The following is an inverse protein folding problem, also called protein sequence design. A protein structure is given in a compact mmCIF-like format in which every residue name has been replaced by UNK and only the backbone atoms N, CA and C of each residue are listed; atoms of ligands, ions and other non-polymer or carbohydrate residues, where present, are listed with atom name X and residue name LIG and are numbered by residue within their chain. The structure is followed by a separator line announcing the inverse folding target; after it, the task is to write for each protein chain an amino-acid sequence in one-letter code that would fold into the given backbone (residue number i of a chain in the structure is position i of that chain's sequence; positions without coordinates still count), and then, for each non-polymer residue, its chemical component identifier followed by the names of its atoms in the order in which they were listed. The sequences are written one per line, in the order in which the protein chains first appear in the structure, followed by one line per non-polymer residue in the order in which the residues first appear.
data_IF_244755613404
#
_entry.id   IF_244755613404
#
_cell.length_a   1.000
_cell.length_b   1.000
_cell.length_c   1.000
_cell.angle_alpha   90.00
_cell.angle_beta   90.00
_cell.angle_gamma   90.00
#
_symmetry.space_group_name_H-M   'P 1'
#
loop_
_entity.id
_entity.type
_entity.pdbx_description
1 polymer ?
#
# COMPACT_ATOMS: atom_id res chain seq x y z
N UNK A 1 35.55 67.18 13.98
CA UNK A 1 35.01 67.04 13.23
C UNK A 1 34.76 66.05 12.25
N UNK A 2 33.90 64.94 12.92
CA UNK A 2 33.89 63.71 12.68
C UNK A 2 32.38 63.32 12.46
N UNK A 3 32.34 63.40 10.87
CA UNK A 3 31.12 62.81 10.06
C UNK A 3 31.12 61.22 10.03
N UNK A 4 30.06 60.68 10.99
CA UNK A 4 29.53 59.44 11.07
C UNK A 4 29.31 59.00 9.49
N UNK A 5 28.97 58.23 8.93
CA UNK A 5 28.82 57.55 8.08
C UNK A 5 28.01 56.16 7.99
N UNK A 6 27.09 56.27 8.71
CA UNK A 6 26.26 54.87 8.60
C UNK A 6 25.04 55.00 7.68
N UNK A 7 25.18 54.41 6.61
CA UNK A 7 24.04 54.25 6.11
C UNK A 7 23.85 53.64 4.29
N UNK A 8 24.77 52.42 4.48
CA UNK A 8 24.93 51.00 3.66
C UNK A 8 24.85 49.90 3.45
N UNK A 9 24.78 49.94 5.03
CA UNK A 9 24.90 48.02 5.38
C UNK A 9 23.27 47.66 5.58
N UNK A 10 22.14 48.12 6.03
CA UNK A 10 20.73 48.03 6.54
C UNK A 10 20.26 47.74 5.49
N UNK A 11 19.83 48.33 4.54
CA UNK A 11 19.16 48.29 3.24
C UNK A 11 19.44 46.60 2.46
N UNK A 12 20.78 46.19 2.58
CA UNK A 12 20.85 44.62 1.89
C UNK A 12 20.63 43.90 2.87
N UNK A 13 20.40 43.99 4.34
CA UNK A 13 19.56 42.84 5.09
C UNK A 13 17.81 42.64 5.22
N UNK A 14 17.49 43.11 4.25
CA UNK A 14 15.90 43.31 4.24
C UNK A 14 15.16 42.29 3.04
N UNK A 15 16.18 42.21 1.97
CA UNK A 15 15.83 41.45 0.85
C UNK A 15 15.84 40.13 0.54
N UNK A 16 16.26 39.74 1.87
CA UNK A 16 16.27 38.03 2.03
C UNK A 16 15.18 37.75 3.31
N UNK A 17 14.09 36.95 2.90
CA UNK A 17 13.38 35.68 3.47
C UNK A 17 11.69 35.98 3.70
N UNK A 18 11.53 36.05 2.32
CA UNK A 18 10.26 35.34 1.81
C UNK A 18 10.37 33.75 1.65
N UNK A 19 11.33 33.01 2.08
CA UNK A 19 10.68 31.67 1.26
C UNK A 19 9.78 31.65 2.05
N UNK A 20 8.30 32.06 1.42
CA UNK A 20 7.16 30.91 1.66
C UNK A 20 8.03 29.68 1.55
N UNK A 21 6.99 29.11 2.63
CA UNK A 21 6.99 27.22 2.27
C UNK A 21 6.01 27.48 1.60
N UNK A 22 6.00 26.77 0.12
CA UNK A 22 5.05 26.61 -0.91
C UNK A 22 4.70 25.31 -0.22
N UNK A 23 3.10 25.47 0.54
CA UNK A 23 2.63 24.59 0.63
C UNK A 23 1.81 23.99 -0.57
N UNK A 24 1.66 22.61 -0.47
CA UNK A 24 1.26 21.43 -1.26
C UNK A 24 -0.06 22.55 -1.55
N UNK A 25 -0.52 22.55 -3.27
CA UNK A 25 -1.07 23.02 -3.95
C UNK A 25 -2.52 22.40 -3.71
N UNK A 26 -3.70 22.54 -3.12
CA UNK A 26 -4.94 21.77 -2.74
C UNK A 26 -5.83 21.49 -3.53
N UNK A 27 -6.70 20.76 -4.43
CA UNK A 27 -7.46 20.89 -5.48
C UNK A 27 -8.81 19.98 -4.67
N UNK A 28 -9.80 20.81 -4.25
CA UNK A 28 -10.94 19.92 -3.23
C UNK A 28 -12.07 19.79 -4.59
N UNK A 29 -12.57 18.63 -4.44
CA UNK A 29 -13.23 17.88 -5.78
C UNK A 29 -14.72 18.85 -5.75
N UNK A 30 -14.90 19.56 -4.39
CA UNK A 30 -16.09 20.17 -4.06
C UNK A 30 -15.93 21.47 -5.13
N UNK A 31 -14.87 22.15 -5.27
CA UNK A 31 -15.06 23.40 -5.82
C UNK A 31 -14.59 23.10 -7.29
N UNK A 32 -15.15 21.67 -7.59
CA UNK A 32 -15.30 21.68 -9.33
C UNK A 32 -16.74 20.77 -9.50
N UNK A 33 -17.50 21.04 -8.49
CA UNK A 33 -19.04 20.87 -8.47
C UNK A 33 -19.35 18.99 -8.22
N UNK A 34 -18.28 18.35 -7.47
CA UNK A 34 -18.59 17.10 -6.72
C UNK A 34 -19.80 17.52 -5.36
N UNK A 35 -20.90 16.85 -5.28
CA UNK A 35 -21.64 16.89 -4.51
C UNK A 35 -21.92 15.40 -3.43
N UNK A 36 -21.02 15.95 -1.76
CA UNK A 36 -21.84 15.04 -1.19
C UNK A 36 -22.96 14.05 -1.01
N UNK A 37 -23.74 13.32 -1.52
CA UNK A 37 -25.05 12.89 -1.87
C UNK A 37 -25.05 11.92 -1.93
N UNK A 38 -23.97 10.96 -1.97
CA UNK A 38 -23.97 9.55 -3.01
C UNK A 38 -24.87 9.43 -3.85
N UNK A 39 -25.17 10.07 -5.24
CA UNK A 39 -26.28 10.01 -5.97
C UNK A 39 -25.83 10.88 -6.85
N UNK A 40 -24.96 11.80 -6.82
CA UNK A 40 -24.31 12.90 -8.19
C UNK A 40 -23.56 12.35 -8.40
N UNK A 41 -23.15 11.77 -9.72
CA UNK A 41 -21.62 11.39 -10.07
C UNK A 41 -20.55 12.52 -10.27
N UNK A 42 -19.71 12.12 -9.18
CA UNK A 42 -18.78 13.16 -8.84
C UNK A 42 -17.37 12.52 -9.98
N UNK A 43 -17.66 11.59 -10.62
CA UNK A 43 -16.31 11.75 -11.86
C UNK A 43 -16.06 12.53 -12.76
N UNK A 44 -16.49 13.24 -13.02
CA UNK A 44 -16.21 14.59 -13.62
C UNK A 44 -15.54 15.47 -13.24
N UNK A 45 -16.12 16.09 -11.69
CA UNK A 45 -15.63 16.61 -10.92
C UNK A 45 -13.87 16.62 -10.05
N UNK A 46 -13.80 15.09 -9.91
CA UNK A 46 -13.24 15.06 -9.76
C UNK A 46 -11.63 14.83 -10.95
N UNK A 47 -12.30 14.75 -12.23
CA UNK A 47 -11.31 14.47 -13.17
C UNK A 47 -10.69 15.64 -13.46
N UNK A 48 -11.52 16.59 -13.18
CA UNK A 48 -11.52 18.16 -13.37
C UNK A 48 -10.27 18.62 -12.32
N UNK A 49 -10.47 18.15 -11.33
CA UNK A 49 -9.34 18.39 -9.90
C UNK A 49 -8.28 17.88 -10.21
N UNK A 50 -8.30 16.90 -10.85
CA UNK A 50 -7.25 15.81 -11.19
C UNK A 50 -6.07 16.72 -12.14
N UNK A 51 -7.05 16.85 -12.98
CA UNK A 51 -6.29 17.66 -14.28
C UNK A 51 -5.65 18.74 -14.11
N UNK A 52 -6.18 19.84 -13.09
CA UNK A 52 -5.60 21.16 -12.74
C UNK A 52 -4.54 20.41 -11.73
N UNK A 53 -4.55 19.53 -10.96
CA UNK A 53 -3.66 19.16 -10.14
C UNK A 53 -2.22 18.64 -10.70
N UNK A 54 -2.58 18.23 -11.76
CA UNK A 54 -1.36 17.41 -13.14
C UNK A 54 -0.72 18.58 -13.24
N UNK A 55 -1.21 19.46 -13.65
CA UNK A 55 -0.81 21.02 -14.29
C UNK A 55 -0.06 21.91 -13.37
N UNK A 56 0.17 21.75 -12.16
CA UNK A 56 0.25 22.08 -10.99
C UNK A 56 1.88 22.45 -11.31
N UNK A 57 2.65 23.70 -11.22
CA UNK A 57 4.28 23.07 -11.04
C UNK A 57 4.32 23.00 -9.99
N UNK A 58 3.87 23.08 -8.88
CA UNK A 58 4.11 22.51 -7.41
C UNK A 58 3.95 21.38 -6.92
N UNK A 59 3.92 20.65 -6.10
CA UNK A 59 3.45 19.27 -5.28
C UNK A 59 2.03 19.58 -5.35
N UNK A 60 1.20 18.93 -5.78
CA UNK A 60 -0.24 19.00 -5.63
C UNK A 60 -1.29 17.74 -4.92
N UNK A 61 -2.26 18.34 -4.72
CA UNK A 61 -3.29 17.01 -3.73
C UNK A 61 -4.80 17.43 -4.35
N UNK A 62 -4.77 15.70 -4.70
CA UNK A 62 -6.60 16.20 -4.87
C UNK A 62 -7.09 15.86 -3.79
N UNK A 63 -7.81 16.61 -3.33
CA UNK A 63 -9.20 16.14 -2.01
C UNK A 63 -10.23 16.34 -2.18
N UNK A 64 -10.67 15.29 -1.23
CA UNK A 64 -11.80 14.47 -1.32
C UNK A 64 -12.37 14.76 0.12
N UNK A 65 -13.34 15.67 0.15
CA UNK A 65 -13.36 15.91 1.83
C UNK A 65 -14.62 14.80 2.51
N UNK A 66 -14.96 15.09 3.73
CA UNK A 66 -15.91 14.52 4.43
C UNK A 66 -17.42 14.11 3.48
N UNK A 67 -17.92 13.21 3.17
CA UNK A 67 -19.14 13.06 2.82
C UNK A 67 -19.48 11.53 1.76
N UNK A 68 -20.37 11.62 0.98
CA UNK A 68 -20.94 10.18 0.41
C UNK A 68 -20.72 11.09 -0.96
N UNK A 69 -19.65 10.41 -1.58
CA UNK A 69 -19.60 10.16 -3.37
C UNK A 69 -19.40 8.91 -4.23
N UNK A 70 -20.40 9.21 -4.93
CA UNK A 70 -20.11 8.82 -6.00
C UNK A 70 -19.50 8.69 -7.12
N UNK A 71 -18.60 7.70 -7.34
CA UNK A 71 -17.36 8.14 -8.43
C UNK A 71 -17.56 6.77 -9.47
N UNK A 72 -18.68 6.71 -10.75
CA UNK A 72 -19.07 5.85 -11.75
C UNK A 72 -17.85 5.41 -12.76
N UNK A 73 -17.23 6.37 -13.05
CA UNK A 73 -16.48 6.74 -14.48
C UNK A 73 -14.79 7.74 -14.09
N UNK A 74 -13.95 7.56 -13.38
CA UNK A 74 -12.90 8.66 -13.69
C UNK A 74 -11.39 8.09 -14.60
N UNK A 75 -11.04 9.08 -15.20
CA UNK A 75 -9.63 8.47 -15.42
C UNK A 75 -8.66 9.36 -14.89
N UNK A 76 -7.26 9.01 -14.91
CA UNK A 76 -6.51 9.91 -14.27
C UNK A 76 -4.74 9.22 -14.90
N UNK A 77 -4.46 10.44 -15.81
CA UNK A 77 -3.37 9.90 -16.71
C UNK A 77 -1.88 10.87 -16.25
N UNK A 78 -0.84 10.22 -15.81
CA UNK A 78 0.14 11.09 -15.94
C UNK A 78 1.18 10.76 -16.90
N UNK A 79 2.54 11.44 -17.39
CA UNK A 79 3.20 12.29 -15.99
C UNK A 79 2.62 13.24 -16.22
N UNK A 80 2.96 13.92 -14.70
CA UNK A 80 2.16 15.20 -14.64
C UNK A 80 3.49 16.12 -14.11
N UNK A 81 3.34 17.83 -14.39
CA UNK A 81 4.48 18.68 -14.48
C UNK A 81 5.23 19.01 -12.98
N UNK A 82 4.55 18.75 -11.53
CA UNK A 82 4.70 19.35 -10.21
C UNK A 82 5.80 18.35 -9.55
N UNK A 83 6.44 17.53 -10.29
CA UNK A 83 7.09 16.49 -9.92
C UNK A 83 6.56 15.05 -9.33
N UNK A 84 6.79 14.48 -8.17
CA UNK A 84 6.55 12.81 -7.77
C UNK A 84 5.08 12.98 -7.17
N UNK A 85 3.76 12.83 -7.81
CA UNK A 85 2.53 13.16 -7.53
C UNK A 85 1.62 11.57 -7.47
N UNK A 86 0.98 12.08 -6.28
CA UNK A 86 0.02 10.85 -5.68
C UNK A 86 -1.14 10.92 -6.76
N UNK A 87 -1.66 10.45 -7.65
CA UNK A 87 -2.74 10.50 -8.36
C UNK A 87 -4.14 11.05 -7.62
N UNK A 88 -4.70 9.70 -6.33
CA UNK A 88 -5.77 10.07 -5.90
C UNK A 88 -5.45 10.26 -4.30
N UNK A 89 -6.21 10.83 -3.80
CA UNK A 89 -6.37 10.89 -2.17
C UNK A 89 -7.38 11.01 -1.65
N UNK A 90 -8.17 10.18 -1.01
CA UNK A 90 -9.34 10.26 0.02
C UNK A 90 -9.21 10.20 1.85
N UNK A 91 -9.10 11.50 2.18
CA UNK A 91 -8.80 11.43 3.39
C UNK A 91 -10.11 12.09 4.46
N UNK A 92 -9.81 11.09 5.59
CA UNK A 92 -10.34 11.37 7.00
C UNK A 92 -12.28 11.69 5.99
N UNK A 93 -12.23 10.71 5.42
CA UNK A 93 -14.26 10.54 4.52
C UNK A 93 -15.06 9.46 5.09
N UNK A 94 -15.93 9.49 4.98
CA UNK A 94 -17.02 8.94 5.30
C UNK A 94 -17.46 7.98 4.21
N UNK A 95 -18.06 6.59 4.03
CA UNK A 95 -18.96 5.92 2.80
C UNK A 95 -19.09 6.63 1.41
N UNK A 96 -17.79 6.53 1.28
CA UNK A 96 -16.94 6.71 -0.33
C UNK A 96 -17.52 5.85 -0.94
N UNK A 97 -17.70 5.97 -2.55
CA UNK A 97 -17.65 4.58 -3.11
C UNK A 97 -17.14 5.50 -3.88
N UNK A 98 -16.19 4.64 -4.98
CA UNK A 98 -15.70 4.57 -6.16
C UNK A 98 -15.19 3.74 -6.98
N UNK A 99 -15.89 3.63 -8.21
CA UNK A 99 -16.15 2.19 -9.20
C UNK A 99 -15.74 2.81 -10.08
N UNK A 100 -15.23 2.25 -11.19
CA UNK A 100 -14.51 2.28 -12.38
C UNK A 100 -13.37 3.45 -13.07
N UNK A 101 -13.03 3.84 -12.02
CA UNK A 101 -11.99 4.84 -12.16
C UNK A 101 -10.54 4.00 -12.67
N UNK A 102 -9.88 4.62 -13.52
CA UNK A 102 -8.75 4.05 -14.13
C UNK A 102 -7.92 5.62 -13.63
N UNK A 103 -6.39 4.61 -13.17
CA UNK A 103 -5.46 5.70 -12.95
C UNK A 103 -4.11 4.99 -13.85
N UNK A 104 -3.60 6.37 -14.43
CA UNK A 104 -2.12 5.17 -15.47
C UNK A 104 -1.07 6.54 -15.18
N UNK A 105 -0.16 5.93 -15.14
CA UNK A 105 1.19 6.36 -15.02
C UNK A 105 1.48 7.80 -13.87
N UNK A 106 0.83 7.02 -12.52
CA UNK A 106 1.15 7.82 -11.33
C UNK A 106 2.98 7.96 -11.04
N UNK A 107 3.21 9.29 -10.61
CA UNK A 107 4.47 9.19 -10.23
C UNK A 107 4.73 8.36 -8.50
N UNK A 108 4.04 8.51 -8.09
CA UNK A 108 3.95 7.69 -6.92
C UNK A 108 2.73 6.90 -6.69
N UNK A 109 1.91 6.84 -5.39
CA UNK A 109 0.90 5.66 -5.03
C UNK A 109 -0.49 6.27 -6.12
N UNK A 110 -0.85 5.76 -6.53
CA UNK A 110 -2.40 5.76 -7.74
C UNK A 110 -3.46 6.31 -6.56
N UNK A 111 -3.77 5.02 -5.73
CA UNK A 111 -5.45 5.64 -4.92
C UNK A 111 -4.70 5.62 -3.36
N UNK A 112 -4.79 6.54 -2.49
CA UNK A 112 -4.39 6.57 -1.08
C UNK A 112 -6.03 6.58 -0.76
N UNK A 113 -5.85 5.85 0.63
CA UNK A 113 -7.12 5.76 1.29
C UNK A 113 -6.88 6.01 2.99
N UNK A 114 -6.85 6.80 3.49
CA UNK A 114 -6.02 7.72 4.75
C UNK A 114 -7.25 7.83 6.00
N UNK A 115 -7.26 7.80 6.75
CA UNK A 115 -8.11 8.00 8.14
C UNK A 115 -9.88 8.03 7.51
N UNK A 116 -10.08 6.96 6.91
CA UNK A 116 -11.36 6.63 6.16
C UNK A 116 -12.34 5.83 6.98
N UNK A 117 -13.69 5.57 6.51
CA UNK A 117 -14.51 5.19 7.13
C UNK A 117 -15.51 4.44 5.81
N UNK A 118 -15.86 3.30 5.93
CA UNK A 118 -16.76 2.50 5.29
C UNK A 118 -16.33 3.19 3.64
N UNK A 119 -15.04 2.93 3.17
CA UNK A 119 -14.50 2.67 1.22
C UNK A 119 -14.85 1.95 0.75
N UNK A 120 -15.25 1.94 -0.62
CA UNK A 120 -15.68 0.92 -1.74
C UNK A 120 -15.06 1.19 -2.67
N UNK A 121 -13.80 0.31 -2.93
CA UNK A 121 -13.58 0.57 -4.05
C UNK A 121 -13.79 -0.65 -5.36
N UNK A 122 -14.36 0.18 -6.73
CA UNK A 122 -15.17 -1.19 -7.45
C UNK A 122 -14.78 -1.04 -8.72
N UNK A 123 -13.82 -2.09 -9.34
CA UNK A 123 -13.18 -2.09 -10.92
C UNK A 123 -12.96 -1.54 -11.15
N UNK A 124 -11.39 -0.94 -10.31
CA UNK A 124 -10.64 0.08 -10.42
C UNK A 124 -9.40 -0.44 -11.33
N UNK A 125 -9.01 0.11 -12.56
CA UNK A 125 -8.16 -0.32 -13.57
C UNK A 125 -6.84 0.71 -13.03
N UNK A 126 -6.11 0.23 -12.84
CA UNK A 126 -4.56 1.20 -12.41
C UNK A 126 -3.42 0.60 -13.22
N UNK A 127 -2.19 1.33 -13.51
CA UNK A 127 -1.54 0.90 -14.54
C UNK A 127 -0.66 2.08 -14.74
N UNK A 128 0.91 1.02 -14.10
CA UNK A 128 2.16 1.82 -14.26
C UNK A 128 3.21 1.20 -15.00
N UNK A 129 4.43 1.36 -15.02
CA UNK A 129 5.63 0.73 -15.93
C UNK A 129 6.04 -0.65 -14.51
N UNK A 130 6.29 -1.32 -15.00
CA UNK A 130 6.53 -2.91 -13.40
C UNK A 130 8.17 -1.93 -13.18
N UNK A 131 8.96 -1.34 -13.22
CA UNK A 131 9.93 -0.68 -13.20
C UNK A 131 9.59 0.74 -12.61
N UNK A 132 8.36 0.92 -12.32
CA UNK A 132 8.55 2.03 -11.36
C UNK A 132 8.37 2.82 -10.05
N UNK A 133 9.19 2.94 -9.11
CA UNK A 133 9.17 2.97 -7.95
C UNK A 133 8.21 3.67 -7.32
N UNK A 134 7.37 2.58 -6.24
CA UNK A 134 6.50 3.49 -5.52
C UNK A 134 5.54 3.83 -5.81
N UNK A 135 5.11 3.04 -7.19
CA UNK A 135 3.80 3.50 -7.94
C UNK A 135 2.51 2.30 -7.24
N UNK A 136 2.94 2.33 -5.77
CA UNK A 136 1.48 1.47 -4.87
C UNK A 136 -0.01 1.67 -5.85
N UNK A 137 -0.21 0.33 -5.72
CA UNK A 137 -2.08 0.56 -7.00
C UNK A 137 -2.81 1.43 -5.73
N UNK A 138 -3.00 0.84 -4.35
CA UNK A 138 -3.96 1.26 -3.73
C UNK A 138 -3.36 1.19 -2.09
N UNK A 139 -3.15 1.71 -1.88
CA UNK A 139 -2.68 2.35 -0.29
C UNK A 139 -3.72 2.53 0.79
N UNK A 140 -4.38 1.48 2.06
CA UNK A 140 -4.63 2.10 2.99
C UNK A 140 -4.07 1.72 4.30
N UNK A 141 -4.43 2.78 5.24
CA UNK A 141 -3.96 3.42 6.53
C UNK A 141 -5.16 3.78 7.16
N UNK A 142 -4.58 4.06 8.34
CA UNK A 142 -5.67 4.55 9.55
C UNK A 142 -7.18 4.58 8.70
N UNK A 143 -7.78 3.18 8.26
CA UNK A 143 -8.65 3.58 7.77
C UNK A 143 -9.77 2.35 8.21
N UNK A 144 -10.92 1.86 8.33
CA UNK A 144 -11.56 0.68 8.96
C UNK A 144 -13.17 0.63 7.88
N UNK A 145 -13.68 -0.92 7.43
CA UNK A 145 -14.53 -1.32 6.96
C UNK A 145 -14.61 -0.63 5.15
N UNK A 146 -12.80 -0.91 4.67
CA UNK A 146 -12.23 -0.67 3.07
C UNK A 146 -12.77 -2.05 2.55
N UNK A 147 -13.59 -1.92 1.69
CA UNK A 147 -13.49 -2.85 0.61
C UNK A 147 -13.24 -2.41 -1.07
N UNK A 148 -12.30 -3.57 -1.29
CA UNK A 148 -11.79 -2.86 -3.02
C UNK A 148 -12.48 -4.49 -3.44
N UNK A 149 -12.63 -4.51 -4.40
CA UNK A 149 -13.16 -5.75 -5.26
C UNK A 149 -13.06 -5.09 -6.86
N UNK A 150 -13.02 -6.37 -7.51
CA UNK A 150 -12.58 -6.29 -8.66
C UNK A 150 -11.43 -5.62 -9.53
N UNK A 151 -10.49 -5.33 -9.07
CA UNK A 151 -9.78 -3.87 -9.16
C UNK A 151 -8.45 -4.64 -10.35
N UNK A 152 -7.73 -4.33 -10.85
CA UNK A 152 -6.88 -4.86 -12.27
C UNK A 152 -5.91 -3.79 -11.70
N UNK A 153 -4.86 -4.20 -10.77
CA UNK A 153 -3.71 -3.61 -10.59
C UNK A 153 -2.06 -3.96 -11.43
N UNK A 154 -1.28 -3.22 -12.64
CA UNK A 154 -0.31 -3.80 -12.49
C UNK A 154 0.72 -2.22 -12.56
N UNK A 155 1.86 -2.31 -11.43
CA UNK A 155 2.64 -1.51 -11.11
C UNK A 155 3.83 -1.65 -10.79
N UNK A 156 4.83 -0.97 -10.59
CA UNK A 156 6.07 -1.13 -10.06
C UNK A 156 6.51 -1.40 -8.85
N UNK A 157 5.30 -1.35 -7.91
CA UNK A 157 5.36 -1.40 -6.35
C UNK A 157 4.19 -1.95 -6.12
N UNK A 158 3.89 -2.31 -4.40
CA UNK A 158 2.34 -3.15 -3.88
C UNK A 158 1.56 -2.78 -4.53
N UNK A 159 0.56 -3.89 -5.43
CA UNK A 159 -0.28 -4.21 -5.91
C UNK A 159 -1.80 -3.19 -5.04
N UNK A 160 -1.81 -3.62 -3.54
CA UNK A 160 -2.42 -3.21 -2.35
C UNK A 160 -1.69 -3.22 -1.53
N UNK A 161 -0.92 -2.24 -0.63
CA UNK A 161 -0.60 -1.91 0.35
C UNK A 161 -1.46 -1.80 1.79
N UNK A 162 -0.62 -2.25 2.95
CA UNK A 162 -2.16 -2.41 4.01
C UNK A 162 -0.83 -1.51 5.28
N UNK A 163 -1.53 -0.36 5.19
CA UNK A 163 -0.63 0.71 6.73
C UNK A 163 -0.70 0.24 7.81
N UNK A 164 -0.39 0.90 8.67
CA UNK A 164 -0.45 1.02 10.13
C UNK A 164 -1.94 1.84 10.30
N UNK A 165 -2.72 1.39 11.61
CA UNK A 165 -4.51 1.72 11.92
C UNK A 165 -5.46 1.12 11.08
N UNK A 166 -5.34 0.28 10.23
CA UNK A 166 -6.45 -0.24 9.30
C UNK A 166 -6.96 -1.14 9.62
N UNK A 167 -8.05 -1.13 9.78
CA UNK A 167 -9.28 -2.68 10.31
C UNK A 167 -10.15 -2.81 9.54
N UNK A 168 -10.64 -3.95 9.15
CA UNK A 168 -12.09 -4.50 8.67
C UNK A 168 -12.06 -4.24 7.13
N UNK A 169 -10.32 -4.40 7.06
CA UNK A 169 -10.01 -4.42 5.48
C UNK A 169 -10.64 -5.53 4.51
N UNK A 170 -11.37 -5.62 3.36
CA UNK A 170 -12.13 -6.94 2.83
C UNK A 170 -11.54 -6.72 1.16
N UNK A 171 -10.56 -7.55 0.80
CA UNK A 171 -9.97 -7.26 -1.13
C UNK A 171 -10.29 -8.60 -1.48
N UNK A 172 -11.40 -8.40 -2.36
CA UNK A 172 -12.16 -9.23 -3.29
C UNK A 172 -11.75 -9.35 -4.55
N UNK A 173 -11.39 -10.56 -5.24
CA UNK A 173 -11.37 -10.92 -6.58
C UNK A 173 -10.74 -9.88 -7.55
N UNK A 174 -9.41 -9.56 -7.09
CA UNK A 174 -8.38 -8.52 -7.83
C UNK A 174 -7.05 -9.43 -8.39
N UNK A 175 -6.82 -8.57 -9.90
CA UNK A 175 -5.81 -8.96 -10.47
C UNK A 175 -4.86 -8.11 -10.21
N UNK A 176 -3.66 -8.81 -9.74
CA UNK A 176 -2.44 -8.09 -10.05
C UNK A 176 -1.21 -8.47 -10.66
N UNK A 177 0.01 -7.74 -11.11
CA UNK A 177 0.86 -7.91 -11.62
C UNK A 177 1.01 -7.19 -13.20
N UNK A 178 2.59 -7.22 -13.38
CA UNK A 178 3.42 -7.09 -12.73
C UNK A 178 3.35 -6.10 -11.37
N UNK A 179 4.28 -6.13 -10.64
CA UNK A 179 4.30 -5.13 -9.24
C UNK A 179 4.82 -6.18 -7.74
N UNK A 180 4.79 -5.70 -7.05
CA UNK A 180 5.18 -6.64 -5.61
C UNK A 180 3.99 -7.46 -4.79
N UNK A 181 3.28 -7.62 -5.40
CA UNK A 181 1.77 -7.80 -4.64
C UNK A 181 0.82 -7.32 -3.34
N UNK A 182 0.15 -8.16 -3.20
CA UNK A 182 -0.64 -7.32 -2.25
C UNK A 182 0.74 -7.42 -0.19
N UNK A 183 0.77 -6.61 0.04
CA UNK A 183 1.42 -6.44 1.29
C UNK A 183 0.43 -5.77 2.18
N UNK A 184 0.91 -6.27 3.41
CA UNK A 184 0.55 -5.74 4.78
C UNK A 184 1.80 -5.12 5.56
N UNK A 185 1.63 -3.83 5.57
CA UNK A 185 3.14 -2.91 6.10
C UNK A 185 3.39 -2.41 4.96
N UNK A 186 5.28 -1.62 4.80
CA UNK A 186 5.85 -1.96 6.20
C UNK A 186 5.13 -1.10 7.53
N UNK A 187 5.24 -2.35 9.06
CA UNK A 187 4.78 -1.72 9.81
C UNK A 187 6.33 -1.59 10.86
N UNK A 188 6.37 -0.64 12.08
CA UNK A 188 7.25 -1.15 13.05
C UNK A 188 8.51 0.07 12.68
N UNK A 189 8.50 1.27 11.50
CA UNK A 189 8.91 2.01 11.33
C UNK A 189 9.03 3.00 12.23
N UNK A 190 8.52 3.60 12.68
CA UNK A 190 7.83 4.97 13.59
C UNK A 190 7.69 4.58 15.21
N UNK A 191 7.64 5.20 16.21
CA UNK A 191 7.18 4.75 17.57
C UNK A 191 5.69 5.35 17.63
N UNK A 192 4.44 4.58 18.23
CA UNK A 192 3.39 4.27 18.21
C UNK A 192 2.67 4.08 16.80
N UNK A 193 2.94 3.19 16.53
CA UNK A 193 2.06 3.21 14.92
C UNK A 193 0.81 2.02 15.30
N UNK A 194 -0.02 1.87 14.85
CA UNK A 194 -1.43 1.37 14.85
C UNK A 194 -1.55 -0.14 14.06
N UNK A 195 -1.84 -0.84 14.86
CA UNK A 195 -1.97 -2.72 14.41
C UNK A 195 -2.62 -1.99 12.57
N UNK A 196 -2.44 -3.75 12.23
CA UNK A 196 -3.75 -4.40 11.52
C UNK A 196 -4.13 -4.92 12.02
N UNK A 197 -5.79 -4.91 11.77
CA UNK A 197 -6.13 -6.30 11.99
C UNK A 197 -7.19 -6.58 11.23
N UNK A 198 -8.19 -7.93 11.30
CA UNK A 198 -9.10 -8.28 10.85
C UNK A 198 -9.35 -7.96 9.04
N UNK A 199 -8.35 -8.23 8.63
CA UNK A 199 -8.15 -8.37 6.97
C UNK A 199 -8.39 -10.01 6.21
N UNK A 200 -9.53 -9.50 5.12
CA UNK A 200 -9.58 -10.53 4.53
C UNK A 200 -9.34 -10.43 2.82
N UNK A 201 -8.23 -11.00 2.39
CA UNK A 201 -8.06 -11.08 0.93
C UNK A 201 -8.74 -12.18 -0.02
N UNK A 202 -9.39 -12.86 -0.39
CA UNK A 202 -10.30 -13.71 -1.38
C UNK A 202 -10.11 -13.44 -2.69
N UNK A 203 -9.92 -14.50 -3.10
CA UNK A 203 -9.96 -14.85 -4.56
C UNK A 203 -8.91 -13.58 -5.77
N UNK A 204 -7.64 -13.46 -5.02
CA UNK A 204 -6.75 -12.47 -5.96
C UNK A 204 -5.89 -13.40 -6.89
N UNK A 205 -5.76 -13.07 -7.81
CA UNK A 205 -5.00 -13.98 -9.03
C UNK A 205 -3.43 -12.79 -8.93
N UNK A 206 -2.37 -13.61 -9.24
CA UNK A 206 -1.01 -12.77 -9.03
C UNK A 206 -0.03 -13.50 -10.71
N UNK A 207 -0.07 -12.04 -11.30
CA UNK A 207 1.13 -12.92 -12.45
C UNK A 207 2.74 -12.33 -12.50
N UNK A 208 3.39 -12.66 -12.09
CA UNK A 208 4.90 -12.18 -12.75
C UNK A 208 5.25 -11.05 -11.67
N UNK A 209 4.40 -11.44 -9.88
CA UNK A 209 4.92 -10.47 -9.67
C UNK A 209 6.23 -11.05 -8.73
N UNK A 210 6.80 -10.11 -7.87
CA UNK A 210 8.12 -10.32 -6.78
C UNK A 210 7.14 -10.99 -5.35
N UNK A 211 5.67 -10.48 -5.03
CA UNK A 211 5.29 -11.58 -4.39
C UNK A 211 4.03 -11.61 -4.40
N UNK A 212 3.34 -12.41 -3.63
CA UNK A 212 1.77 -12.81 -3.73
C UNK A 212 1.01 -12.22 -2.22
N UNK A 213 0.91 -12.81 -1.20
CA UNK A 213 0.69 -12.83 0.27
C UNK A 213 1.43 -12.44 1.13
N UNK A 214 1.59 -10.72 1.03
CA UNK A 214 2.95 -10.67 2.29
C UNK A 214 2.82 -9.85 3.07
N UNK A 215 3.14 -10.40 4.46
CA UNK A 215 3.17 -9.12 5.62
C UNK A 215 4.65 -8.63 5.27
N UNK A 216 5.46 -7.36 6.01
CA UNK A 216 6.21 -6.82 6.29
C UNK A 216 6.47 -6.08 7.12
N UNK A 217 7.37 -6.23 8.20
CA UNK A 217 7.53 -5.39 9.33
C UNK A 217 9.41 -5.13 9.75
N UNK A 218 9.28 -3.77 9.77
CA UNK A 218 11.10 -3.32 9.86
C UNK A 218 11.83 -4.12 11.15
N UNK A 219 13.26 -4.54 10.34
CA UNK A 219 13.74 -5.57 11.08
C UNK A 219 14.63 -4.57 12.29
N UNK A 220 13.95 -4.04 13.05
CA UNK A 220 14.39 -3.00 13.63
C UNK A 220 13.52 -2.92 15.11
N UNK A 221 14.16 -2.52 16.45
CA UNK A 221 13.02 -2.76 17.72
C UNK A 221 12.28 -1.07 17.76
N UNK A 222 11.80 -0.65 17.13
CA UNK A 222 10.78 0.94 17.33
C UNK A 222 10.17 1.10 18.06
N UNK A 223 9.85 0.10 18.79
CA UNK A 223 8.97 0.15 20.11
C UNK A 223 7.35 0.99 19.53
N UNK A 224 6.99 0.23 18.29
CA UNK A 224 5.70 0.90 17.57
C UNK A 224 4.76 0.58 18.18
N UNK A 225 4.36 -0.55 18.96
CA UNK A 225 2.98 -1.16 19.08
C UNK A 225 2.26 -1.86 18.67
N UNK A 226 2.83 -1.63 17.25
CA UNK A 226 2.07 -2.17 15.98
C UNK A 226 1.84 -3.68 15.83
N UNK A 227 0.64 -4.05 15.64
CA UNK A 227 0.50 -5.54 15.44
C UNK A 227 -0.29 -6.08 13.93
N UNK A 228 0.09 -7.18 14.05
CA UNK A 228 -1.09 -7.62 12.44
C UNK A 228 -1.44 -9.14 13.16
N UNK A 229 -2.75 -8.98 13.26
CA UNK A 229 -3.70 -10.02 13.61
C UNK A 229 -5.13 -10.26 13.13
N UNK A 230 -5.51 -11.38 13.08
CA UNK A 230 -7.02 -11.78 12.24
C UNK A 230 -6.75 -11.64 11.13
N UNK A 231 -5.88 -12.34 10.17
CA UNK A 231 -5.49 -12.05 8.75
C UNK A 231 -5.94 -13.24 8.17
N UNK A 232 -6.89 -13.04 6.97
CA UNK A 232 -7.15 -14.50 6.30
C UNK A 232 -6.74 -14.16 4.74
N UNK A 233 -6.07 -15.06 4.36
CA UNK A 233 -5.34 -14.73 2.84
C UNK A 233 -6.05 -16.59 1.95
N UNK A 234 -6.94 -16.11 1.23
CA UNK A 234 -8.25 -17.32 0.62
C UNK A 234 -7.86 -17.68 -0.68
N UNK A 235 -7.93 -18.55 -1.37
CA UNK A 235 -8.81 -18.56 -3.16
C UNK A 235 -7.86 -17.60 -3.44
N UNK A 236 -6.35 -17.92 -3.65
CA UNK A 236 -5.08 -17.34 -4.76
C UNK A 236 -4.94 -18.15 -5.40
N UNK A 237 -4.82 -16.98 -6.62
CA UNK A 237 -3.55 -18.22 -7.84
C UNK A 237 -2.51 -17.19 -8.32
N UNK A 238 -1.54 -17.77 -8.22
CA UNK A 238 -0.09 -17.64 -8.33
C UNK A 238 0.20 -18.29 -9.50
N UNK A 239 1.03 -17.56 -9.98
CA UNK A 239 1.67 -17.66 -11.82
C UNK A 239 2.75 -16.89 -11.50
N UNK A 240 3.76 -17.74 -12.00
CA UNK A 240 5.20 -17.67 -11.61
C UNK A 240 5.69 -15.86 -10.37
N UNK A 241 5.32 -16.37 -9.55
CA UNK A 241 5.72 -15.41 -8.16
C UNK A 241 6.73 -15.40 -7.78
N UNK A 242 7.48 -14.90 -7.71
CA UNK A 242 8.95 -15.32 -6.75
C UNK A 242 8.36 -15.57 -5.08
N UNK A 243 7.76 -14.98 -4.32
CA UNK A 243 7.57 -15.13 -3.06
C UNK A 243 6.26 -15.53 -2.81
N UNK A 244 5.35 -16.22 -3.38
CA UNK A 244 3.44 -16.48 -3.10
C UNK A 244 3.16 -15.98 -1.85
N UNK A 245 3.73 -16.54 -0.79
CA UNK A 245 3.45 -16.65 0.31
C UNK A 245 4.82 -16.17 1.17
N UNK A 246 4.98 -15.25 2.00
CA UNK A 246 5.99 -14.58 2.78
C UNK A 246 5.48 -13.86 4.23
N UNK A 247 6.28 -14.20 5.38
CA UNK A 247 5.93 -13.21 5.99
C UNK A 247 7.60 -12.70 6.32
N UNK A 248 8.07 -11.27 6.36
CA UNK A 248 9.23 -10.59 6.94
C UNK A 248 9.32 -9.90 7.72
N UNK A 249 10.08 -10.14 8.76
CA UNK A 249 10.16 -9.50 10.01
C UNK A 249 11.64 -8.95 9.96
N UNK A 250 12.48 -8.92 8.61
CA UNK A 250 13.82 -8.66 8.94
C UNK A 250 13.72 -7.06 7.76
N UNK A 251 12.62 -6.97 7.25
CA UNK A 251 12.33 -6.01 5.95
C UNK A 251 13.27 -4.53 6.21
N UNK A 252 14.11 -4.41 5.76
CA UNK A 252 14.92 -3.32 5.20
C UNK A 252 15.27 -2.74 3.84
N UNK A 253 14.65 -2.04 3.76
CA UNK A 253 14.80 -1.56 2.24
C UNK A 253 16.12 -0.75 2.15
N UNK A 254 16.45 -0.96 1.25
CA UNK A 254 18.13 0.10 1.27
C UNK A 254 17.74 1.78 1.06
N UNK A 255 17.89 1.91 2.18
CA UNK A 255 18.26 3.64 2.67
C UNK A 255 19.14 3.96 2.59
N UNK A 256 19.27 4.42 1.35
CA UNK A 256 20.87 5.20 0.96
C UNK A 256 22.39 4.85 1.83
N UNK A 257 22.22 3.66 1.89
CA UNK A 257 23.17 2.73 2.32
C UNK A 257 23.44 2.87 4.09
N UNK A 258 23.01 3.29 4.85
CA UNK A 258 22.56 2.93 6.73
C UNK A 258 21.64 1.95 6.44
N UNK A 259 22.52 0.76 6.43
CA UNK A 259 22.01 -0.15 6.78
C UNK A 259 20.87 -0.83 7.82
N UNK A 260 19.76 -1.43 7.77
CA UNK A 260 19.43 -1.57 8.83
C UNK A 260 20.35 -2.68 10.40
N UNK A 261 20.66 -1.85 11.20
CA UNK A 261 21.02 -3.14 12.56
C UNK A 261 20.21 -4.60 12.38
N UNK A 262 21.19 -5.22 12.26
CA UNK A 262 20.83 -7.06 12.80
C UNK A 262 19.34 -6.51 13.82
N UNK A 263 18.79 -5.59 14.03
CA UNK A 263 17.68 -5.84 14.89
C UNK A 263 16.43 -6.64 14.97
N UNK A 264 15.62 -7.64 15.73
CA UNK A 264 14.35 -8.06 15.70
C UNK A 264 13.66 -6.88 15.42
N UNK A 265 12.72 -7.12 14.49
CA UNK A 265 11.25 -6.39 14.75
C UNK A 265 10.51 -6.83 16.07
N UNK A 266 9.88 -5.98 16.37
CA UNK A 266 8.97 -5.88 17.72
C UNK A 266 7.67 -5.70 17.20
N UNK A 267 6.90 -5.67 16.45
CA UNK A 267 5.99 -6.08 15.51
C UNK A 267 5.09 -7.43 16.07
N UNK A 268 4.42 -7.79 16.53
CA UNK A 268 3.45 -9.05 17.20
C UNK A 268 2.74 -9.77 15.78
N UNK A 269 3.07 -9.98 15.32
CA UNK A 269 2.46 -10.97 14.05
C UNK A 269 1.47 -12.24 14.34
N UNK A 270 -0.01 -12.45 14.72
CA UNK A 270 -0.83 -13.83 14.97
C UNK A 270 -1.66 -13.66 14.67
N UNK A 271 -2.54 -14.90 14.54
CA UNK A 271 -3.87 -15.69 13.38
C UNK A 271 -3.49 -15.28 12.47
N UNK A 272 -2.58 -15.51 11.48
CA UNK A 272 -2.69 -15.44 10.06
C UNK A 272 -3.01 -16.82 9.37
N UNK A 273 -3.75 -16.31 8.01
CA UNK A 273 -4.38 -18.26 7.97
C UNK A 273 -4.40 -17.75 6.40
N UNK A 274 -3.92 -18.74 5.53
CA UNK A 274 -3.48 -19.03 4.21
C UNK A 274 -4.46 -20.49 3.65
N UNK A 275 -5.52 -20.09 2.53
CA UNK A 275 -6.20 -21.38 2.85
C UNK A 275 -6.47 -21.31 0.85
N UNK A 276 -6.05 -22.68 0.87
CA UNK A 276 -6.48 -22.59 -0.80
C UNK A 276 -5.87 -21.61 -1.72
N UNK A 277 -4.42 -21.58 -1.58
CA UNK A 277 -3.47 -21.02 -2.26
C UNK A 277 -2.44 -21.71 -3.61
N UNK A 278 -2.64 -21.76 -4.79
CA UNK A 278 -2.29 -22.72 -5.58
C UNK A 278 -1.77 -21.83 -6.72
N UNK A 279 -0.55 -22.74 -7.51
CA UNK A 279 -0.06 -22.33 -8.67
C UNK A 279 1.65 -22.36 -9.04
N UNK A 280 2.03 -21.78 -9.11
CA UNK A 280 3.53 -21.40 -9.52
C UNK A 280 4.46 -20.25 -8.83
N UNK A 281 5.48 -20.84 -8.21
CA UNK A 281 6.16 -20.10 -7.73
C UNK A 281 7.47 -19.74 -8.82
N UNK A 282 8.19 -18.06 -8.98
CA UNK A 282 9.41 -18.72 -9.94
C UNK A 282 10.64 -18.88 -8.99
N UNK A 283 10.55 -18.73 -7.74
CA UNK A 283 11.74 -19.13 -7.10
C UNK A 283 11.58 -20.53 -6.00
N UNK A 284 12.73 -21.10 -5.81
CA UNK A 284 12.25 -22.57 -5.21
C UNK A 284 11.75 -22.47 -4.21
N UNK A 285 11.79 -21.62 -3.24
CA UNK A 285 10.99 -21.48 -1.52
C UNK A 285 9.50 -20.10 -1.91
N UNK A 286 8.20 -21.56 -2.17
CA UNK A 286 7.35 -20.49 -2.48
C UNK A 286 6.14 -20.12 -1.26
N UNK A 287 7.06 -20.83 0.20
CA UNK A 287 6.38 -20.19 1.35
C UNK A 287 7.59 -19.87 2.22
N UNK A 288 7.35 -18.80 2.98
CA UNK A 288 8.90 -17.91 4.14
C UNK A 288 8.05 -17.36 5.03
N UNK A 289 8.50 -18.05 6.03
CA UNK A 289 7.70 -17.41 7.50
C UNK A 289 9.06 -16.92 7.92
N UNK A 290 9.65 -15.59 7.85
CA UNK A 290 10.76 -15.08 8.92
C UNK A 290 10.57 -13.89 9.83
N UNK A 291 10.17 -14.70 10.90
CA UNK A 291 9.82 -14.19 11.74
C UNK A 291 10.50 -13.83 12.76
N UNK A 292 10.23 -12.52 13.50
CA UNK A 292 11.63 -12.13 14.65
C UNK A 292 11.90 -12.99 15.92
N UNK A 293 12.83 -12.86 16.24
CA UNK A 293 13.49 -14.10 17.39
C UNK A 293 12.79 -13.21 18.42
N UNK A 294 12.42 -11.76 19.17
CA UNK A 294 11.86 -11.27 19.86
C UNK A 294 10.15 -11.24 19.87
N UNK A 295 9.78 -11.57 18.72
CA UNK A 295 8.51 -11.53 18.91
C UNK A 295 8.13 -12.50 17.80
N UNK A 296 8.06 -14.10 17.80
CA UNK A 296 7.59 -15.09 17.13
C UNK A 296 6.29 -14.78 16.44
N UNK A 297 5.94 -14.96 15.14
CA UNK A 297 4.76 -15.21 14.67
C UNK A 297 3.82 -16.43 15.64
N UNK A 298 3.06 -16.23 15.94
CA UNK A 298 1.76 -17.04 16.77
C UNK A 298 0.66 -17.19 15.97
N UNK A 299 -0.28 -18.69 16.27
CA UNK A 299 -1.02 -18.92 15.34
C UNK A 299 -1.43 -18.96 13.90
N UNK A 300 -0.42 -19.11 13.62
CA UNK A 300 -0.41 -19.52 11.73
C UNK A 300 -1.06 -20.45 11.42
N UNK A 301 -1.61 -20.37 10.37
CA UNK A 301 -2.52 -21.67 9.47
C UNK A 301 -1.99 -21.90 7.99
N UNK A 302 -1.70 -23.15 7.49
CA UNK A 302 -1.43 -23.25 6.27
C UNK A 302 -2.83 -24.28 5.82
N UNK A 303 -3.57 -24.40 5.22
CA UNK A 303 -4.36 -24.61 4.55
C UNK A 303 -4.61 -25.54 3.21
N UNK A 304 -4.86 -26.45 2.23
CA UNK A 304 -4.36 -26.86 1.30
C UNK A 304 -3.73 -25.33 0.20
N UNK A 305 -2.73 -25.66 0.27
CA UNK A 305 -1.37 -25.05 -0.32
C UNK A 305 -0.67 -26.18 -1.82
N UNK A 306 -0.84 -25.47 -2.93
CA UNK A 306 -0.78 -25.99 -4.05
C UNK A 306 -0.14 -25.45 -4.87
N UNK A 307 1.43 -25.36 -4.29
CA UNK A 307 2.50 -24.48 -4.70
C UNK A 307 4.15 -25.20 -5.76
N UNK A 308 4.02 -25.03 -6.68
CA UNK A 308 4.89 -25.67 -7.89
C UNK A 308 6.24 -24.73 -7.83
N UNK A 309 7.37 -25.27 -8.47
CA UNK A 309 8.57 -23.99 -8.74
C UNK A 309 8.90 -24.68 -10.38
N UNK A 310 9.31 -24.08 -11.01
CA UNK A 310 10.13 -24.12 -12.25
C UNK A 310 9.56 -25.58 -13.21
N UNK A 311 8.38 -25.70 -13.59
CA UNK A 311 7.44 -26.18 -14.85
C UNK A 311 7.20 -27.51 -14.09
N UNK A 312 6.81 -27.20 -13.00
CA UNK A 312 5.78 -28.38 -11.82
C UNK A 312 7.08 -29.33 -10.81
N UNK A 313 8.01 -28.49 -10.40
CA UNK A 313 9.22 -28.93 -9.65
C UNK A 313 8.21 -28.59 -8.63
N UNK A 314 8.87 -29.91 -7.16
CA UNK A 314 8.16 -28.77 -5.90
C UNK A 314 9.33 -28.45 -5.54
N UNK A 315 8.75 -27.29 -5.06
CA UNK A 315 8.83 -26.13 -4.17
C UNK A 315 9.27 -26.56 -2.73
N UNK A 316 9.76 -25.40 -2.32
CA UNK A 316 9.96 -25.23 -0.70
C UNK A 316 9.28 -24.20 0.08
N UNK A 317 8.96 -25.08 1.29
CA UNK A 317 8.88 -23.72 2.85
C UNK A 317 9.51 -23.87 3.96
N UNK A 318 9.86 -22.96 4.49
CA UNK A 318 11.16 -22.46 5.52
C UNK A 318 10.50 -21.35 6.68
N UNK A 319 10.30 -21.55 7.98
CA UNK A 319 10.17 -20.86 8.92
C UNK A 319 11.12 -20.52 10.09
N UNK A 320 11.30 -19.49 10.30
CA UNK A 320 11.72 -18.86 11.15
C UNK A 320 11.27 -18.38 12.13
N UNK A 321 11.19 -19.02 13.61
CA UNK A 321 10.52 -18.22 14.74
C UNK A 321 8.93 -18.19 14.57
N UNK A 322 8.37 -18.98 14.06
CA UNK A 322 6.90 -19.37 13.36
C UNK A 322 6.18 -20.05 14.06
N UNK A 323 5.02 -20.27 14.67
CA UNK A 323 4.67 -21.19 15.45
C UNK A 323 2.83 -21.32 14.34
N UNK A 324 2.44 -22.66 14.27
CA UNK A 324 0.70 -22.98 14.11
C UNK A 324 0.55 -23.94 13.28
N UNK A 325 -0.25 -24.01 12.53
CA UNK A 325 -1.24 -25.15 12.26
C UNK A 325 -1.09 -25.57 10.43
N UNK A 326 -0.92 -26.86 10.36
CA UNK A 326 -0.95 -26.99 8.81
C UNK A 326 -1.77 -28.12 8.23
N UNK A 327 -2.74 -27.86 7.55
CA UNK A 327 -3.58 -29.49 7.17
C UNK A 327 -4.01 -29.36 5.86
N UNK A 328 -5.25 -30.27 5.27
CA UNK A 328 -5.28 -30.35 3.72
C UNK A 328 -4.25 -30.90 3.27
N UNK A 329 -4.14 -30.99 1.87
CA UNK A 329 -2.95 -31.42 1.11
C UNK A 329 -2.22 -30.15 0.65
N UNK A 330 -0.49 -29.99 1.14
CA UNK A 330 0.04 -29.15 1.27
C UNK A 330 1.27 -29.61 0.45
N UNK A 331 2.09 -28.77 -0.63
CA UNK A 331 2.81 -28.44 -1.51
C UNK A 331 2.95 -27.19 -1.42
N UNK A 332 4.36 -26.81 -0.91
CA UNK A 332 5.72 -27.75 -0.63
C UNK A 332 5.05 -28.42 0.83
N UNK A 333 5.23 -29.58 1.34
CA UNK A 333 5.56 -29.91 2.79
C UNK A 333 5.70 -28.79 3.91
N UNK A 334 4.96 -28.76 4.86
CA UNK A 334 4.88 -27.67 5.77
C UNK A 334 6.19 -27.46 6.22
N UNK A 335 6.62 -26.15 6.99
CA UNK A 335 7.43 -25.94 8.19
C UNK A 335 7.04 -25.71 9.05
N UNK A 336 5.73 -25.25 9.32
CA UNK A 336 5.20 -25.16 10.85
C UNK A 336 4.69 -26.30 11.11
#
# INVERSE_FOLDING_TARGET
MARCSVSRVVLLLLCCMHLSAAGAAVYNIESYGARPDGQTDASRALASAWSAACRSPEPATVYVPDGEFFVSHAAFAGPCSGGRMTSMKVLNSRDVVISGVKSVNSELYHVVIDGCEGVAVQDARIVAPGSSPNTDGIHVQSSSAVTITGASIQTGDDCISVGPGTSSLRVEHVSCGPGHGISIGSLGKESEEGGVENVTVSGAAFVGTENGLRIKTWGRAARSGAYVRGVVFEHALMRDVSNPIIIDQSYCPNDGGQGCPHQSSDVQISGVTYTDIQGSSASQVAVKFDCSASKPCSGLGLQDIKLTFDGGKPAEATCQHADGTASGVLMPPSCL
#
